data_IF_566867511234
#
_entry.id   IF_566867511234
#
_cell.length_a   1.000
_cell.length_b   1.000
_cell.length_c   1.000
_cell.angle_alpha   90.00
_cell.angle_beta   90.00
_cell.angle_gamma   90.00
#
_symmetry.space_group_name_H-M   'P 1'
#
loop_
_entity.id
_entity.type
_entity.pdbx_description
1 polymer ?
#
# COMPACT_ATOMS: atom_id res chain seq x y z
N UNK A 1 20.44 -11.30 40.22
CA UNK A 1 19.26 -10.72 40.10
C UNK A 1 18.87 -10.00 39.84
N UNK A 2 19.21 -9.39 38.51
CA UNK A 2 18.54 -8.22 37.54
C UNK A 2 17.51 -8.75 35.91
N UNK A 3 16.06 -8.21 36.01
CA UNK A 3 15.65 -8.71 34.97
C UNK A 3 15.94 -7.81 33.76
N UNK A 4 16.23 -8.44 32.62
CA UNK A 4 16.23 -7.45 31.99
C UNK A 4 14.55 -7.19 31.20
N UNK A 5 14.64 -5.04 31.05
CA UNK A 5 13.92 -4.59 30.93
C UNK A 5 12.95 -5.10 29.37
N UNK A 6 11.44 -4.68 29.43
CA UNK A 6 11.24 -4.85 27.58
C UNK A 6 11.44 -4.09 26.67
N UNK A 7 11.24 -3.95 25.24
CA UNK A 7 11.21 -2.96 24.60
C UNK A 7 10.30 -2.08 24.59
N UNK A 8 10.31 -0.77 24.57
CA UNK A 8 9.65 0.09 24.02
C UNK A 8 8.83 0.38 23.32
N UNK A 9 6.93 0.25 23.56
CA UNK A 9 5.88 0.62 22.35
C UNK A 9 6.16 2.01 22.27
N UNK A 10 6.67 2.47 20.80
CA UNK A 10 5.83 3.58 20.53
C UNK A 10 6.52 3.76 19.20
N UNK A 11 5.07 3.71 18.00
CA UNK A 11 5.06 3.69 16.98
C UNK A 11 3.81 4.81 16.71
N UNK A 12 4.26 5.58 16.19
CA UNK A 12 3.85 7.16 15.58
C UNK A 12 3.80 7.01 13.84
N UNK A 13 3.46 6.20 13.30
CA UNK A 13 3.40 6.00 11.58
C UNK A 13 2.37 7.42 11.45
N UNK A 14 2.42 8.43 10.82
CA UNK A 14 1.64 9.89 10.43
C UNK A 14 1.96 10.16 9.04
N UNK A 15 -0.08 9.50 8.32
CA UNK A 15 -0.09 10.66 7.34
C UNK A 15 -0.78 12.04 8.02
N UNK A 16 0.44 13.31 8.33
CA UNK A 16 -0.31 14.19 8.59
C UNK A 16 -0.98 15.15 6.63
N UNK A 17 -2.23 14.93 6.69
CA UNK A 17 -2.93 15.63 5.79
C UNK A 17 -2.33 17.33 5.93
N UNK A 18 -1.81 17.89 4.94
CA UNK A 18 -1.87 19.50 4.91
C UNK A 18 -2.63 20.28 5.74
N UNK A 19 -2.89 21.07 6.29
CA UNK A 19 -4.16 21.99 6.25
C UNK A 19 -4.34 22.58 5.64
N UNK A 20 -4.50 22.45 4.20
CA UNK A 20 -5.07 23.93 3.64
C UNK A 20 -6.32 24.52 4.31
N UNK A 21 -5.87 25.72 4.55
CA UNK A 21 -6.08 26.72 5.52
C UNK A 21 -7.75 26.96 4.60
N UNK A 22 -8.80 26.47 4.53
CA UNK A 22 -10.04 27.00 3.82
C UNK A 22 -10.42 28.58 5.07
N UNK A 23 -10.15 29.58 4.40
CA UNK A 23 -10.63 30.79 5.48
C UNK A 23 -12.26 30.47 5.17
N UNK A 24 -13.04 30.23 5.80
CA UNK A 24 -14.44 29.98 5.99
C UNK A 24 -14.76 31.42 7.06
N UNK A 25 -15.20 32.65 6.49
CA UNK A 25 -15.56 33.91 6.95
C UNK A 25 -16.95 33.78 8.06
N UNK A 26 -16.59 33.56 9.17
CA UNK A 26 -18.21 33.14 10.15
C UNK A 26 -18.72 34.98 10.21
N UNK A 27 -20.01 35.21 9.42
CA UNK A 27 -20.85 36.13 9.62
C UNK A 27 -21.64 35.56 10.98
N UNK A 28 -21.80 36.61 12.44
CA UNK A 28 -22.57 36.10 13.33
C UNK A 28 -24.13 36.83 13.12
N UNK A 29 -25.07 35.89 12.74
CA UNK A 29 -26.62 36.66 13.06
C UNK A 29 -26.48 37.16 14.69
N UNK A 30 -26.92 37.68 15.21
CA UNK A 30 -27.30 37.92 16.07
C UNK A 30 -29.63 38.63 15.87
N UNK A 31 -29.89 37.53 16.41
CA UNK A 31 -31.63 38.13 16.36
C UNK A 31 -31.64 38.25 18.04
N UNK A 32 -31.92 39.71 18.27
CA UNK A 32 -32.46 40.55 19.43
C UNK A 32 -34.02 40.14 19.71
N UNK A 33 -34.06 40.14 21.21
CA UNK A 33 -35.29 39.58 21.52
C UNK A 33 -35.73 41.40 22.06
N UNK A 34 -37.13 41.73 21.97
CA UNK A 34 -37.74 43.25 21.97
C UNK A 34 -39.21 42.57 22.31
N UNK A 35 -39.71 43.20 23.72
CA UNK A 35 -40.11 42.97 24.67
C UNK A 35 -41.38 43.68 23.91
N UNK A 36 -42.71 43.32 23.90
CA UNK A 36 -44.42 44.06 24.58
C UNK A 36 -45.00 43.21 25.02
N UNK A 37 -45.44 43.99 26.28
CA UNK A 37 -46.45 43.84 27.16
C UNK A 37 -47.87 43.92 26.43
N UNK A 38 -48.82 43.32 26.49
CA UNK A 38 -50.22 43.80 26.45
C UNK A 38 -51.25 42.96 27.12
N UNK A 39 -52.02 43.08 28.23
CA UNK A 39 -52.68 42.24 29.19
C UNK A 39 -54.16 42.41 28.11
N UNK A 40 -54.81 41.49 27.70
CA UNK A 40 -56.14 41.30 27.76
C UNK A 40 -56.54 39.71 27.38
N UNK A 41 -56.56 38.74 28.33
CA UNK A 41 -57.02 37.57 28.07
C UNK A 41 -57.06 36.85 29.16
N UNK A 42 -57.16 37.46 30.16
CA UNK A 42 -58.36 36.42 31.47
C UNK A 42 -59.50 37.31 31.68
N UNK A 43 -60.68 36.61 30.04
CA UNK A 43 -61.92 36.57 30.73
C UNK A 43 -62.50 35.92 29.77
N UNK A 44 -62.40 34.43 28.82
CA UNK A 44 -62.71 33.94 27.93
C UNK A 44 -63.26 32.48 28.35
N UNK A 45 -62.69 31.63 29.46
CA UNK A 45 -62.70 30.39 30.12
C UNK A 45 -63.97 30.43 31.07
N UNK A 46 -64.51 31.30 31.31
CA UNK A 46 -65.85 31.64 32.79
C UNK A 46 -67.10 31.47 31.82
N UNK A 47 -67.47 31.13 30.61
CA UNK A 47 -68.97 31.24 29.68
C UNK A 47 -69.04 29.76 28.77
N UNK A 48 -67.96 28.80 28.74
CA UNK A 48 -68.11 27.56 28.45
C UNK A 48 -68.97 26.37 29.19
N UNK A 49 -70.43 26.23 28.90
CA UNK A 49 -70.99 25.52 29.26
C UNK A 49 -70.73 23.95 29.23
N UNK A 50 -70.75 23.69 30.72
CA UNK A 50 -70.75 22.02 31.28
C UNK A 50 -69.79 20.91 30.58
N UNK A 51 -71.06 20.89 29.70
CA UNK A 51 -70.56 20.15 28.52
C UNK A 51 -69.73 20.29 27.35
N UNK A 52 -69.28 21.56 26.89
CA UNK A 52 -68.12 21.67 26.41
C UNK A 52 -66.42 21.80 26.89
N UNK A 53 -66.72 21.85 28.39
CA UNK A 53 -65.47 21.42 28.95
C UNK A 53 -64.74 19.44 29.01
N UNK A 54 -66.46 19.27 29.08
CA UNK A 54 -66.30 17.49 29.16
C UNK A 54 -65.61 17.24 27.50
N UNK A 55 -66.27 17.74 26.26
CA UNK A 55 -66.00 17.68 25.13
C UNK A 55 -64.31 18.06 24.83
N UNK A 56 -64.17 19.35 25.30
CA UNK A 56 -62.44 19.65 25.50
C UNK A 56 -61.79 18.76 26.24
N UNK A 57 -61.98 18.23 27.01
CA UNK A 57 -61.04 17.04 27.79
C UNK A 57 -60.85 16.17 27.10
N UNK A 58 -62.20 15.32 27.00
CA UNK A 58 -61.83 14.26 25.90
C UNK A 58 -61.14 14.29 24.71
N UNK A 59 -61.45 15.38 23.84
CA UNK A 59 -60.39 15.93 22.69
C UNK A 59 -58.90 15.90 22.98
N UNK A 60 -58.54 16.40 24.13
CA UNK A 60 -57.33 16.99 25.02
C UNK A 60 -56.49 15.61 25.17
N UNK A 61 -57.40 14.58 25.98
CA UNK A 61 -56.84 13.32 26.19
C UNK A 61 -56.77 12.16 24.89
N UNK A 62 -57.34 12.19 24.03
CA UNK A 62 -57.52 11.54 23.04
C UNK A 62 -56.15 12.21 21.76
N UNK A 63 -56.16 13.18 21.86
CA UNK A 63 -55.10 13.71 20.94
C UNK A 63 -53.62 13.18 21.79
N UNK A 64 -53.57 13.59 23.68
CA UNK A 64 -52.71 13.29 24.55
C UNK A 64 -52.46 11.74 23.82
N UNK A 65 -53.59 10.94 23.72
CA UNK A 65 -53.43 9.12 24.00
C UNK A 65 -52.93 8.98 22.13
N UNK A 66 -53.38 10.00 21.17
CA UNK A 66 -52.47 9.81 19.87
C UNK A 66 -51.19 9.89 19.52
N UNK A 67 -50.52 11.21 20.83
CA UNK A 67 -49.97 11.65 20.36
C UNK A 67 -48.90 10.39 20.81
N UNK A 68 -49.63 9.81 22.00
CA UNK A 68 -48.46 8.69 22.76
C UNK A 68 -48.81 7.61 22.25
N UNK A 69 -49.70 7.54 21.02
CA UNK A 69 -49.51 5.61 20.44
C UNK A 69 -48.54 6.48 19.27
N UNK A 70 -48.34 7.69 18.76
CA UNK A 70 -47.00 8.04 17.41
C UNK A 70 -46.23 8.01 18.35
N UNK A 71 -46.03 8.14 19.38
CA UNK A 71 -44.34 8.67 20.20
C UNK A 71 -44.76 7.16 20.73
N UNK A 72 -45.10 5.93 21.32
CA UNK A 72 -45.09 4.84 21.46
C UNK A 72 -44.67 4.14 20.18
N UNK A 73 -45.10 4.13 18.77
CA UNK A 73 -44.99 3.57 17.60
C UNK A 73 -43.37 4.07 17.31
N UNK A 74 -43.31 5.32 17.27
CA UNK A 74 -41.96 5.69 17.29
C UNK A 74 -40.47 5.45 18.39
N UNK A 75 -40.97 4.88 19.41
CA UNK A 75 -40.14 4.83 20.29
C UNK A 75 -40.58 3.01 20.40
N UNK A 76 -41.19 2.09 19.58
CA UNK A 76 -41.89 0.81 19.80
C UNK A 76 -41.32 0.31 18.23
N UNK A 77 -40.57 1.51 17.35
CA UNK A 77 -39.64 1.10 16.14
C UNK A 77 -38.61 1.56 16.50
N UNK A 78 -38.30 0.22 17.48
CA UNK A 78 -37.12 0.09 18.42
C UNK A 78 -36.17 -1.05 17.51
N UNK A 79 -35.40 -0.42 17.77
CA UNK A 79 -33.83 -1.57 17.61
C UNK A 79 -34.05 -2.51 16.56
N UNK A 80 -34.27 -2.30 14.70
CA UNK A 80 -33.81 -1.85 13.87
C UNK A 80 -32.23 -1.04 13.62
N UNK A 81 -31.86 -1.38 14.41
CA UNK A 81 -30.27 -1.51 14.22
C UNK A 81 -30.07 -1.92 12.63
N UNK A 82 -29.80 -1.09 11.95
CA UNK A 82 -29.07 -2.08 10.96
C UNK A 82 -28.02 -2.73 11.42
N UNK A 83 -28.13 -3.93 12.18
CA UNK A 83 -26.78 -4.27 12.04
C UNK A 83 -26.42 -4.31 10.25
N UNK A 84 -25.02 -3.06 10.55
CA UNK A 84 -24.36 -2.84 9.33
C UNK A 84 -24.10 -4.24 9.05
N UNK A 85 -24.96 -4.58 7.97
CA UNK A 85 -24.82 -5.89 7.29
C UNK A 85 -23.73 -6.51 7.69
N UNK A 86 -23.82 -7.54 8.75
CA UNK A 86 -21.96 -8.05 9.10
C UNK A 86 -21.74 -8.90 8.07
N UNK A 87 -20.54 -7.94 7.39
CA UNK A 87 -20.12 -8.55 6.21
C UNK A 87 -19.19 -9.58 6.73
N UNK A 88 -19.79 -11.13 6.16
CA UNK A 88 -18.83 -12.34 7.42
C UNK A 88 -17.55 -12.02 7.01
N UNK A 89 -17.05 -11.46 8.01
CA UNK A 89 -15.39 -11.69 8.35
C UNK A 89 -15.22 -12.90 7.93
N UNK A 90 -14.88 -13.74 6.41
CA UNK A 90 -14.89 -14.51 6.12
C UNK A 90 -13.40 -15.14 5.96
N UNK A 91 -13.31 -16.62 6.20
CA UNK A 91 -11.75 -16.93 5.56
C UNK A 91 -11.32 -16.60 4.08
N UNK A 92 -10.07 -15.75 3.66
CA UNK A 92 -9.45 -15.97 2.40
C UNK A 92 -9.75 -16.62 1.43
N UNK A 93 -10.11 -16.23 0.13
CA UNK A 93 -10.84 -16.87 -1.56
C UNK A 93 -9.78 -16.23 -2.54
N UNK A 94 -8.87 -17.07 -2.38
CA UNK A 94 -8.30 -17.28 -3.90
C UNK A 94 -9.04 -16.31 -5.39
N UNK A 95 -9.03 -15.36 -5.55
CA UNK A 95 -9.06 -14.85 -6.48
C UNK A 95 -8.31 -14.67 -7.98
N UNK A 96 -7.57 -14.98 -8.18
CA UNK A 96 -6.32 -15.45 -9.07
C UNK A 96 -4.98 -15.46 -8.89
N UNK A 97 -5.08 -16.47 -9.74
CA UNK A 97 -3.45 -17.25 -9.19
C UNK A 97 -3.04 -17.08 -10.59
N UNK A 98 -2.00 -16.01 -10.18
CA UNK A 98 -0.90 -15.05 -11.77
C UNK A 98 0.33 -16.12 -11.93
N UNK A 99 0.21 -17.35 -12.46
CA UNK A 99 1.37 -18.35 -12.50
C UNK A 99 1.42 -19.04 -14.40
N UNK A 100 2.42 -19.62 -14.56
CA UNK A 100 2.37 -20.06 -15.78
C UNK A 100 2.78 -19.03 -16.76
N UNK A 101 2.25 -19.80 -17.99
CA UNK A 101 2.10 -19.31 -19.61
C UNK A 101 1.07 -18.37 -19.20
N UNK A 102 0.19 -18.06 -18.43
CA UNK A 102 -1.06 -17.21 -18.13
C UNK A 102 -0.70 -15.75 -17.45
N UNK A 103 0.51 -15.97 -16.94
CA UNK A 103 0.81 -14.32 -16.37
C UNK A 103 0.62 -13.45 -16.86
N UNK A 104 1.57 -13.10 -18.21
CA UNK A 104 1.45 -12.06 -18.35
C UNK A 104 0.18 -11.48 -19.20
N UNK A 105 -1.08 -11.82 -18.75
CA UNK A 105 -2.26 -11.80 -19.79
C UNK A 105 -2.94 -11.02 -18.65
N UNK A 106 -2.30 -11.18 -17.28
CA UNK A 106 -2.83 -10.36 -16.13
C UNK A 106 -2.58 -9.17 -16.34
N UNK A 107 -1.44 -8.51 -17.03
CA UNK A 107 -0.43 -6.95 -16.94
C UNK A 107 -0.60 -6.41 -18.23
N UNK A 108 -1.12 -5.30 -18.39
CA UNK A 108 -0.30 -4.27 -19.42
C UNK A 108 1.14 -3.82 -19.58
N UNK A 109 1.55 -4.00 -20.42
CA UNK A 109 3.04 -3.94 -20.14
C UNK A 109 2.96 -2.23 -21.08
N UNK A 110 3.44 -1.61 -19.94
CA UNK A 110 4.02 0.15 -20.43
C UNK A 110 4.89 0.12 -20.79
N UNK A 111 4.37 1.05 -22.19
CA UNK A 111 5.68 1.63 -22.78
C UNK A 111 5.99 2.95 -23.12
N UNK A 112 7.11 3.38 -22.30
CA UNK A 112 7.28 4.71 -22.71
C UNK A 112 8.42 4.73 -21.51
N UNK A 113 8.47 6.27 -21.63
CA UNK A 113 10.03 6.52 -20.17
C UNK A 113 9.67 6.44 -19.13
N UNK A 114 10.18 6.19 -17.92
CA UNK A 114 10.18 6.49 -16.72
C UNK A 114 9.49 7.60 -16.52
N UNK A 115 9.09 7.77 -15.01
CA UNK A 115 8.18 8.66 -14.69
C UNK A 115 9.21 9.81 -14.13
N UNK A 116 8.73 11.14 -14.61
CA UNK A 116 9.26 12.03 -14.11
C UNK A 116 10.02 12.23 -12.95
N UNK A 117 9.19 11.95 -12.03
CA UNK A 117 9.61 11.78 -10.85
C UNK A 117 10.42 10.65 -10.37
N UNK A 118 10.37 9.80 -11.07
CA UNK A 118 11.43 8.41 -10.99
C UNK A 118 12.74 8.46 -11.76
N UNK A 119 12.52 8.80 -12.71
CA UNK A 119 13.98 9.30 -13.94
C UNK A 119 14.27 8.13 -14.14
N UNK A 120 14.07 7.50 -14.45
CA UNK A 120 15.03 6.38 -14.31
C UNK A 120 15.66 6.13 -16.19
N UNK A 121 16.89 6.19 -16.25
CA UNK A 121 17.69 5.45 -17.76
C UNK A 121 17.43 4.31 -17.91
N UNK A 122 16.18 4.23 -18.53
CA UNK A 122 15.77 3.16 -18.73
C UNK A 122 14.24 3.39 -19.72
N UNK A 123 14.22 2.73 -20.68
CA UNK A 123 12.73 2.74 -21.87
C UNK A 123 11.74 1.29 -21.33
N UNK A 124 11.13 1.84 -20.93
CA UNK A 124 10.07 0.81 -20.94
C UNK A 124 8.98 0.29 -22.57
N UNK A 125 9.64 -1.01 -22.61
CA UNK A 125 9.05 -1.71 -24.15
C UNK A 125 7.75 -1.83 -24.30
N UNK A 126 6.97 -2.22 -25.66
CA UNK A 126 5.82 -2.98 -25.28
C UNK A 126 5.76 -4.53 -25.21
N UNK A 127 4.90 -5.50 -24.65
CA UNK A 127 5.05 -6.80 -24.69
C UNK A 127 6.26 -7.46 -25.85
N UNK A 128 5.84 -7.08 -26.97
CA UNK A 128 5.81 -7.79 -28.53
C UNK A 128 7.62 -7.08 -28.41
N UNK A 129 7.94 -6.08 -28.20
CA UNK A 129 9.64 -6.27 -28.05
C UNK A 129 9.92 -6.66 -27.30
N UNK A 130 9.66 -6.82 -25.88
CA UNK A 130 10.41 -7.63 -24.57
C UNK A 130 10.34 -8.85 -25.09
N UNK A 131 9.65 -9.70 -25.72
CA UNK A 131 9.62 -10.82 -26.34
C UNK A 131 10.58 -10.85 -27.57
N UNK A 132 10.31 -9.83 -28.20
CA UNK A 132 11.63 -10.10 -29.16
C UNK A 132 13.18 -10.00 -28.89
N UNK A 133 13.60 -9.48 -27.43
CA UNK A 133 14.61 -8.86 -26.85
C UNK A 133 15.18 -10.11 -26.24
N UNK A 134 13.96 -10.97 -25.35
CA UNK A 134 13.92 -11.70 -24.81
C UNK A 134 14.22 -11.42 -23.33
N UNK A 135 13.51 -10.52 -22.54
CA UNK A 135 13.66 -9.38 -21.45
C UNK A 135 12.37 -9.94 -20.96
N UNK A 136 11.03 -10.84 -21.43
CA UNK A 136 9.96 -11.40 -20.87
C UNK A 136 10.00 -12.47 -21.92
N UNK A 137 9.45 -13.70 -20.63
CA UNK A 137 9.18 -14.83 -20.79
C UNK A 137 9.24 -15.71 -19.76
N UNK A 138 8.44 -16.88 -20.43
CA UNK A 138 8.16 -17.83 -19.39
C UNK A 138 9.37 -19.54 -19.61
N UNK A 139 10.43 -18.97 -18.90
CA UNK A 139 11.52 -20.30 -18.49
C UNK A 139 10.91 -21.50 -18.46
N UNK A 140 11.74 -22.73 -18.33
CA UNK A 140 11.33 -23.87 -17.71
C UNK A 140 12.91 -24.20 -16.96
N UNK A 141 13.24 -24.58 -16.03
CA UNK A 141 14.16 -25.12 -15.46
C UNK A 141 14.10 -25.51 -13.73
N UNK A 142 15.47 -26.10 -13.71
CA UNK A 142 15.37 -26.68 -12.24
C UNK A 142 15.14 -25.54 -11.17
N UNK A 143 14.23 -25.91 -10.06
CA UNK A 143 13.99 -24.95 -9.17
C UNK A 143 15.28 -25.39 -8.46
N UNK A 144 16.27 -24.74 -7.83
CA UNK A 144 17.27 -25.03 -6.65
C UNK A 144 16.78 -25.51 -5.45
N UNK A 145 15.74 -25.01 -5.04
CA UNK A 145 14.97 -25.04 -3.43
C UNK A 145 14.78 -26.66 -3.59
N UNK A 146 13.98 -27.21 -4.61
CA UNK A 146 13.33 -29.15 -4.60
C UNK A 146 13.52 -29.64 -5.71
N UNK A 147 14.82 -29.14 -6.54
CA UNK A 147 15.22 -30.04 -7.59
C UNK A 147 14.79 -30.76 -8.80
N UNK A 148 13.33 -29.77 -9.00
CA UNK A 148 12.24 -30.08 -9.58
C UNK A 148 12.58 -29.16 -10.83
N UNK A 149 12.32 -30.13 -12.23
CA UNK A 149 12.06 -28.93 -13.61
C UNK A 149 10.66 -27.60 -13.42
N UNK A 150 10.56 -26.85 -13.20
CA UNK A 150 9.58 -25.51 -12.60
C UNK A 150 9.52 -24.45 -14.04
N UNK A 151 7.84 -24.27 -14.11
CA UNK A 151 8.05 -22.87 -14.80
C UNK A 151 8.37 -22.05 -14.09
N UNK A 152 8.95 -20.42 -14.56
CA UNK A 152 8.60 -19.85 -13.69
C UNK A 152 9.65 -18.23 -14.95
N UNK A 153 8.36 -17.36 -14.54
CA UNK A 153 8.15 -15.59 -14.87
C UNK A 153 9.52 -15.20 -15.35
N UNK A 154 10.48 -14.56 -16.24
CA UNK A 154 11.63 -14.39 -15.96
C UNK A 154 11.19 -12.83 -17.05
N UNK A 155 11.92 -12.08 -15.86
CA UNK A 155 11.51 -10.50 -16.70
C UNK A 155 13.06 -9.69 -16.68
N UNK A 156 13.72 -8.84 -17.44
CA UNK A 156 15.13 -8.58 -17.22
C UNK A 156 14.92 -7.43 -18.32
N UNK A 157 15.99 -6.91 -18.58
CA UNK A 157 16.68 -5.55 -19.33
C UNK A 157 17.86 -6.06 -20.93
N UNK A 158 17.78 -4.77 -21.85
CA UNK A 158 18.72 -4.76 -22.52
C UNK A 158 19.22 -3.63 -22.77
N UNK A 159 20.53 -3.69 -23.13
CA UNK A 159 21.23 -2.77 -23.99
C UNK A 159 20.86 -2.20 -25.43
N UNK A 160 20.78 -1.03 -25.42
CA UNK A 160 20.56 -0.26 -26.27
C UNK A 160 21.61 0.22 -27.05
N UNK A 161 22.13 0.67 -28.20
CA UNK A 161 23.38 0.92 -28.71
C UNK A 161 24.08 2.98 -27.87
N UNK A 162 23.06 3.62 -27.09
CA UNK A 162 23.08 5.01 -27.23
C UNK A 162 22.57 4.93 -25.66
N UNK A 163 21.99 4.42 -25.12
CA UNK A 163 21.05 4.33 -23.96
C UNK A 163 19.89 4.76 -24.31
N UNK A 164 18.84 5.41 -23.26
CA UNK A 164 18.74 4.34 -22.02
C UNK A 164 18.50 2.52 -22.08
N UNK A 165 18.42 2.39 -21.29
CA UNK A 165 18.85 0.97 -21.33
C UNK A 165 17.46 0.46 -21.56
N UNK A 166 16.86 -0.89 -22.45
CA UNK A 166 15.63 -1.39 -22.28
C UNK A 166 14.99 -2.28 -21.17
N UNK A 167 13.73 -2.03 -20.97
CA UNK A 167 13.56 -2.77 -19.36
C UNK A 167 11.96 -2.94 -19.94
N UNK A 168 11.20 -3.70 -18.34
CA UNK A 168 10.08 -4.20 -18.44
C UNK A 168 9.43 -2.96 -17.27
N UNK A 169 8.03 -2.80 -17.60
CA UNK A 169 6.97 -2.36 -16.49
C UNK A 169 5.90 -3.02 -16.60
N UNK A 170 5.23 -3.77 -15.77
CA UNK A 170 3.69 -4.51 -15.75
C UNK A 170 3.30 -4.33 -14.98
N UNK A 171 1.89 -3.47 -15.68
CA UNK A 171 0.63 -3.08 -14.50
C UNK A 171 -0.78 -3.87 -14.89
N UNK A 172 -0.70 -4.35 -13.45
CA UNK A 172 -1.87 -5.15 -13.27
C UNK A 172 -3.23 -4.69 -14.12
N UNK A 173 -3.98 -5.34 -14.56
CA UNK A 173 -5.72 -4.87 -15.13
C UNK A 173 -6.51 -4.75 -14.15
N UNK A 174 -6.21 -5.84 -12.56
CA UNK A 174 -7.26 -5.77 -11.72
C UNK A 174 -6.79 -4.71 -10.82
N UNK A 175 -7.52 -4.10 -10.74
CA UNK A 175 -7.85 -2.82 -9.08
C UNK A 175 -8.29 -3.97 -7.98
N UNK A 176 -7.51 -3.14 -6.61
CA UNK A 176 -7.91 -3.56 -5.58
C UNK A 176 -8.18 -2.28 -4.55
N UNK A 177 -8.88 -2.94 -3.66
CA UNK A 177 -9.36 -1.87 -2.47
C UNK A 177 -8.76 -2.34 -1.00
N UNK A 178 -8.63 -4.05 -1.19
CA UNK A 178 -7.92 -4.34 -0.17
C UNK A 178 -7.20 -5.95 -0.34
N UNK A 179 -6.71 -6.23 0.08
CA UNK A 179 -6.26 -8.13 -0.27
C UNK A 179 -5.30 -8.78 1.04
N UNK A 180 -5.26 -9.65 0.69
CA UNK A 180 -3.96 -10.54 0.74
C UNK A 180 -3.09 -10.82 -0.84
N UNK A 181 -1.80 -10.20 -1.37
CA UNK A 181 -0.89 -10.70 -1.62
C UNK A 181 0.35 -11.57 -1.61
N UNK A 182 0.74 -12.50 -2.09
CA UNK A 182 1.73 -13.02 -2.39
C UNK A 182 2.65 -13.35 -3.08
N UNK A 183 3.91 -12.79 -3.22
CA UNK A 183 4.47 -12.78 -4.54
C UNK A 183 5.95 -14.31 -4.02
N UNK A 184 6.34 -14.91 -4.71
CA UNK A 184 7.00 -16.15 -4.78
C UNK A 184 8.34 -16.03 -5.53
N UNK A 185 9.77 -15.15 -5.41
CA UNK A 185 10.40 -14.52 -6.01
C UNK A 185 11.68 -15.51 -5.42
N UNK A 186 12.01 -16.35 -7.02
CA UNK A 186 13.77 -17.45 -6.69
C UNK A 186 14.57 -16.64 -6.94
N UNK A 187 14.42 -15.36 -8.05
CA UNK A 187 15.14 -13.96 -8.08
C UNK A 187 15.05 -13.01 -8.20
N UNK A 188 15.71 -11.74 -7.69
CA UNK A 188 15.16 -10.41 -7.72
C UNK A 188 16.89 -9.83 -8.20
N UNK A 189 16.23 -8.29 -9.33
CA UNK A 189 17.33 -7.84 -9.61
C UNK A 189 18.41 -6.83 -8.57
N UNK A 190 19.30 -7.36 -8.49
CA UNK A 190 20.37 -6.67 -7.92
C UNK A 190 21.70 -5.90 -8.74
N UNK A 191 22.23 -5.14 -8.22
CA UNK A 191 23.48 -4.85 -8.36
C UNK A 191 23.57 -3.10 -8.40
N UNK A 192 24.47 -2.15 -9.14
CA UNK A 192 25.01 -1.30 -8.75
C UNK A 192 23.76 -0.30 -9.91
N UNK A 193 23.22 0.93 -9.44
CA UNK A 193 22.34 1.56 -10.42
C UNK A 193 20.83 0.56 -10.63
N UNK A 194 20.60 -0.51 -9.97
CA UNK A 194 19.33 -1.22 -10.37
C UNK A 194 18.29 -0.91 -9.48
N UNK A 195 17.02 -0.18 -9.40
CA UNK A 195 16.05 -0.25 -8.85
C UNK A 195 14.51 -0.91 -9.19
N UNK A 196 14.70 -2.62 -8.94
CA UNK A 196 13.58 -3.32 -9.00
C UNK A 196 12.79 -2.97 -7.49
N UNK A 197 10.89 -2.90 -8.20
CA UNK A 197 9.70 -2.92 -7.25
C UNK A 197 9.40 -3.62 -8.01
N UNK A 198 8.33 -4.01 -6.47
CA UNK A 198 7.06 -5.03 -6.71
C UNK A 198 5.94 -4.21 -5.91
N UNK A 199 5.20 -3.35 -6.13
CA UNK A 199 4.46 -2.30 -5.61
C UNK A 199 3.01 -2.20 -5.68
N UNK A 200 2.36 -1.17 -5.26
CA UNK A 200 1.01 -1.35 -5.34
C UNK A 200 0.21 0.27 -5.91
N UNK A 201 -0.34 0.60 -6.29
CA UNK A 201 -0.23 2.24 -6.78
C UNK A 201 -1.75 2.33 -7.32
N UNK A 202 -2.31 3.68 -7.26
CA UNK A 202 -3.02 4.38 -8.38
C UNK A 202 -2.39 5.31 -8.92
N UNK A 203 -1.73 5.17 -9.80
CA UNK A 203 -0.78 5.84 -10.84
C UNK A 203 -1.35 7.20 -10.96
N UNK A 204 -2.90 7.01 -11.51
CA UNK A 204 -3.56 7.90 -12.31
C UNK A 204 -3.98 8.84 -10.80
N UNK A 205 -3.73 9.06 -10.44
CA UNK A 205 -4.26 9.78 -8.87
C UNK A 205 -3.23 9.83 -7.67
N UNK A 206 -1.81 9.57 -8.20
CA UNK A 206 -0.68 9.19 -7.37
C UNK A 206 -0.50 10.73 -7.02
N UNK A 207 0.04 10.91 -5.90
CA UNK A 207 0.06 10.30 -4.79
C UNK A 207 -1.20 10.47 -3.56
N UNK A 208 -2.32 10.88 -4.20
CA UNK A 208 -3.46 10.60 -3.60
C UNK A 208 -4.23 9.57 -3.28
N UNK A 209 -3.84 8.49 -4.18
CA UNK A 209 -4.72 7.11 -3.68
C UNK A 209 -3.42 6.21 -3.45
N UNK A 210 -2.52 6.59 -2.92
CA UNK A 210 -1.14 5.75 -1.78
C UNK A 210 -0.36 5.26 -2.64
N UNK A 211 0.88 4.66 -2.08
CA UNK A 211 1.64 3.56 -2.78
C UNK A 211 1.93 2.63 -1.77
N UNK A 212 2.13 1.41 -1.99
CA UNK A 212 2.39 0.34 -0.91
C UNK A 212 3.59 -0.58 -1.83
N UNK A 213 4.86 -0.16 -1.37
CA UNK A 213 6.30 -0.65 -1.88
C UNK A 213 6.23 -1.76 -1.03
N UNK A 214 6.22 -2.94 -1.43
CA UNK A 214 6.63 -4.43 -0.66
C UNK A 214 8.14 -5.18 -1.10
N UNK A 215 8.36 -4.94 -2.04
CA UNK A 215 9.81 -5.30 -2.44
C UNK A 215 10.09 -3.99 -3.35
N UNK A 216 11.40 -3.24 -2.52
CA UNK A 216 11.84 -2.11 -3.13
C UNK A 216 13.39 -1.68 -3.02
N UNK A 217 14.56 -2.16 -3.65
CA UNK A 217 15.31 -1.95 -3.13
C UNK A 217 15.94 -0.57 -3.61
N UNK A 218 16.97 -0.02 -2.53
CA UNK A 218 17.58 1.39 -2.62
C UNK A 218 16.63 2.86 -2.60
N UNK A 219 15.64 2.47 -0.80
CA UNK A 219 14.92 3.33 -0.43
C UNK A 219 16.02 3.59 1.37
N UNK A 220 16.07 4.41 1.26
CA UNK A 220 16.77 4.97 2.36
C UNK A 220 15.80 5.09 3.97
N UNK A 221 16.50 4.21 4.77
CA UNK A 221 15.72 3.93 6.42
C UNK A 221 16.19 5.04 7.14
N UNK A 222 16.75 6.55 7.04
CA UNK A 222 17.02 7.50 8.09
C UNK A 222 17.10 8.67 7.17
N UNK A 223 16.71 9.85 8.40
CA UNK A 223 16.54 10.98 7.32
C UNK A 223 18.24 11.50 6.76
N UNK A 224 17.99 11.80 5.55
CA UNK A 224 19.28 12.14 4.74
C UNK A 224 19.04 13.70 4.01
N UNK A 225 18.52 14.18 4.46
CA UNK A 225 18.31 15.61 4.41
C UNK A 225 19.06 16.77 5.72
N UNK A 226 19.10 17.76 5.48
CA UNK A 226 19.93 18.79 6.03
C UNK A 226 19.06 19.91 5.71
N UNK A 227 18.32 20.41 6.73
CA UNK A 227 18.44 20.86 8.24
C UNK A 227 17.41 20.66 9.21
N UNK A 228 17.49 19.52 10.51
CA UNK A 228 16.81 20.04 11.72
C UNK A 228 18.86 19.53 12.74
N UNK A 229 19.17 20.06 13.02
CA UNK A 229 21.16 19.66 13.36
C UNK A 229 20.53 18.60 14.87
N UNK A 230 20.93 17.45 15.11
CA UNK A 230 21.53 17.04 16.46
C UNK A 230 21.02 15.45 15.99
N UNK A 231 19.71 15.24 15.66
CA UNK A 231 18.74 13.89 15.67
C UNK A 231 18.74 13.09 14.57
N UNK A 232 19.15 11.85 14.13
CA UNK A 232 19.18 11.43 12.94
C UNK A 232 17.67 10.72 13.71
N UNK A 233 16.43 10.56 12.90
CA UNK A 233 15.43 10.13 12.70
C UNK A 233 14.99 9.05 11.54
N UNK A 234 14.46 7.80 11.98
CA UNK A 234 13.75 7.27 10.54
C UNK A 234 12.99 7.63 9.93
N UNK A 235 12.67 7.27 8.65
CA UNK A 235 11.63 8.11 7.62
C UNK A 235 10.25 7.36 8.39
N UNK A 236 9.61 8.34 8.93
CA UNK A 236 8.27 7.55 9.19
C UNK A 236 7.20 8.39 9.15
N UNK A 237 7.25 9.41 8.24
CA UNK A 237 5.99 9.98 8.17
C UNK A 237 5.76 9.47 6.40
N UNK A 238 4.71 9.13 6.56
CA UNK A 238 4.27 8.35 4.89
C UNK A 238 4.04 9.67 3.85
N UNK A 239 3.56 10.73 4.04
CA UNK A 239 3.71 12.03 3.45
C UNK A 239 4.71 12.36 2.31
N UNK A 240 4.96 12.21 1.18
CA UNK A 240 5.81 12.38 0.03
C UNK A 240 6.84 13.69 0.16
N UNK A 241 5.95 14.66 0.91
CA UNK A 241 6.86 15.91 1.44
C UNK A 241 7.23 16.49 2.48
N UNK A 242 6.93 15.33 3.13
CA UNK A 242 7.36 15.56 4.93
C UNK A 242 8.40 16.58 5.20
N UNK A 243 8.42 17.33 5.84
CA UNK A 243 9.23 18.23 6.04
C UNK A 243 10.43 17.44 6.72
N UNK A 244 11.96 17.79 6.90
CA UNK A 244 12.90 16.67 7.62
C UNK A 244 12.56 15.18 6.84
N UNK A 245 12.17 15.08 5.94
CA UNK A 245 12.37 13.45 5.32
C UNK A 245 13.20 14.19 3.22
N UNK A 246 13.99 13.16 2.81
CA UNK A 246 13.79 13.21 1.44
C UNK A 246 12.12 13.22 0.76
N UNK A 247 12.90 14.28 -0.15
CA UNK A 247 11.06 14.21 -1.11
C UNK A 247 11.21 12.76 -1.80
N UNK A 248 9.66 12.03 -1.46
CA UNK A 248 8.96 10.83 -1.95
C UNK A 248 9.58 10.22 -0.92
N UNK A 249 10.21 9.82 0.16
CA UNK A 249 11.21 8.96 0.99
C UNK A 249 9.71 7.90 1.80
N UNK A 250 8.78 8.82 1.81
CA UNK A 250 7.69 7.90 2.41
C UNK A 250 8.11 7.90 4.04
N UNK A 251 7.01 6.41 4.22
CA UNK A 251 7.42 5.94 5.70
C UNK A 251 8.16 4.27 5.84
N UNK A 252 9.07 3.91 6.00
CA UNK A 252 10.02 2.73 5.71
C UNK A 252 10.12 2.40 7.03
N UNK A 253 10.64 1.13 6.68
CA UNK A 253 10.65 0.11 7.81
C UNK A 253 11.43 -1.13 7.31
N UNK A 254 12.61 -0.96 8.00
CA UNK A 254 14.14 -1.92 7.46
C UNK A 254 14.12 -2.70 8.86
N UNK A 255 14.71 -3.76 8.56
CA UNK A 255 14.91 -4.25 9.41
C UNK A 255 16.63 -5.05 9.37
N UNK A 256 17.64 -5.08 10.59
CA UNK A 256 18.58 -5.61 10.42
C UNK A 256 18.95 -7.00 9.58
N UNK A 257 17.93 -7.70 9.18
CA UNK A 257 18.21 -8.92 8.45
C UNK A 257 18.86 -8.81 7.21
N UNK A 258 20.21 -9.03 6.89
CA UNK A 258 20.42 -9.26 5.16
C UNK A 258 20.01 -10.11 4.68
N UNK A 259 18.94 -10.77 4.36
CA UNK A 259 18.59 -12.05 3.95
C UNK A 259 16.73 -11.67 3.05
N UNK A 260 16.64 -10.17 3.20
CA UNK A 260 15.53 -9.90 2.66
C UNK A 260 15.03 -9.28 1.08
N UNK A 261 16.56 -8.82 0.82
CA UNK A 261 16.51 -8.14 -0.82
C UNK A 261 17.93 -8.36 -1.20
N UNK A 262 17.59 -8.20 -2.72
CA UNK A 262 18.86 -8.53 -3.72
C UNK A 262 19.86 -9.72 -3.64
N UNK A 263 20.96 -9.58 -3.93
CA UNK A 263 22.10 -10.81 -3.72
C UNK A 263 22.01 -11.97 -2.62
N UNK A 264 22.23 -11.37 -1.74
CA UNK A 264 21.91 -12.33 -0.25
C UNK A 264 20.54 -13.20 -0.30
N UNK A 265 19.37 -12.46 -0.27
CA UNK A 265 17.82 -13.64 -0.61
C UNK A 265 18.46 -13.82 -1.98
N UNK A 266 18.93 -13.97 -2.98
CA UNK A 266 18.60 -14.59 -4.21
C UNK A 266 19.59 -15.51 -4.08
N UNK A 267 21.21 -15.21 -2.78
CA UNK A 267 21.69 -16.69 -2.88
C UNK A 267 21.07 -17.46 -1.98
N UNK A 268 20.28 -17.55 -1.21
CA UNK A 268 19.22 -18.90 -0.64
C UNK A 268 17.98 -18.96 -1.17
N UNK A 269 18.34 -18.88 -2.63
CA UNK A 269 16.85 -19.49 -3.55
C UNK A 269 15.78 -18.25 -3.99
N UNK A 270 16.07 -17.15 -3.12
CA UNK A 270 15.23 -16.21 -3.39
C UNK A 270 14.24 -16.29 -2.01
N UNK A 271 12.88 -15.61 -1.81
CA UNK A 271 12.37 -15.69 -0.88
C UNK A 271 10.17 -15.28 -0.99
N UNK A 272 9.68 -15.74 -0.12
CA UNK A 272 8.57 -15.27 -0.32
C UNK A 272 8.20 -13.87 0.36
N UNK A 273 7.47 -13.03 -0.57
CA UNK A 273 6.61 -11.84 -0.37
C UNK A 273 5.34 -11.37 0.05
N UNK A 274 5.10 -11.23 1.41
CA UNK A 274 3.44 -11.30 1.45
C UNK A 274 3.31 -10.07 1.99
N UNK A 275 2.21 -9.37 1.19
CA UNK A 275 1.43 -7.93 1.55
C UNK A 275 0.15 -8.67 1.99
N UNK A 276 -0.52 -8.18 3.78
CA UNK A 276 -2.03 -7.97 3.68
C UNK A 276 -2.72 -6.30 3.85
N UNK A 277 -3.07 -5.99 3.25
CA UNK A 277 -3.69 -4.58 3.39
C UNK A 277 -5.62 -4.42 3.67
N UNK A 278 -5.76 -4.31 4.23
CA UNK A 278 -7.52 -4.10 5.07
C UNK A 278 -7.36 -2.55 5.26
N UNK A 279 -7.70 -1.84 4.48
CA UNK A 279 -7.78 -0.13 5.40
C UNK A 279 -9.28 0.20 6.64
N UNK A 280 -9.65 -0.90 6.67
CA UNK A 280 -10.91 -0.60 7.39
C UNK A 280 -11.18 -1.57 8.55
N UNK A 281 -9.93 -2.72 8.57
CA UNK A 281 -9.58 -3.25 10.15
C UNK A 281 -11.09 -4.21 10.62
N UNK A 282 -11.82 -4.77 9.36
CA UNK A 282 -12.77 -5.14 9.73
C UNK A 282 -12.17 -6.72 9.56
N UNK A 283 -11.67 -7.08 9.47
CA UNK A 283 -11.23 -8.79 9.46
C UNK A 283 -10.26 -9.11 11.33
N UNK A 284 -10.13 -8.32 11.87
CA UNK A 284 -9.57 -8.96 13.48
C UNK A 284 -10.45 -8.01 14.43
N UNK A 285 -11.59 -9.54 14.85
CA UNK A 285 -12.52 -8.99 16.07
C UNK A 285 -12.01 -8.41 17.17
N UNK A 286 -11.96 -6.79 17.30
CA UNK A 286 -11.52 -5.73 18.86
C UNK A 286 -10.31 -5.12 17.69
N UNK A 287 -9.97 -5.28 16.62
CA UNK A 287 -9.30 -4.09 16.21
C UNK A 287 -10.37 -3.13 15.48
N UNK A 288 -9.98 -1.99 16.17
CA UNK A 288 -11.11 -0.78 15.52
C UNK A 288 -10.66 0.23 14.43
N UNK A 289 -8.96 -0.21 14.31
CA UNK A 289 -8.30 0.34 12.85
C UNK A 289 -7.85 -0.68 12.09
N UNK A 290 -7.64 -0.03 10.38
CA UNK A 290 -7.10 -0.81 9.64
C UNK A 290 -5.68 -0.76 9.86
N UNK A 291 -5.06 -1.71 8.37
CA UNK A 291 -3.72 -1.61 8.43
C UNK A 291 -3.37 -2.39 7.31
N UNK A 292 -1.74 -1.96 7.10
CA UNK A 292 -1.05 -2.50 5.96
C UNK A 292 0.03 -3.59 6.98
N UNK A 293 0.46 -5.20 6.58
CA UNK A 293 1.71 -5.52 6.74
C UNK A 293 2.05 -6.48 6.16
N UNK A 294 3.50 -6.42 6.02
CA UNK A 294 4.21 -6.76 5.18
C UNK A 294 4.92 -8.19 5.81
N UNK A 295 5.31 -9.49 5.06
CA UNK A 295 6.64 -10.23 5.90
C UNK A 295 7.26 -10.64 4.62
N UNK A 296 8.32 -11.23 4.96
CA UNK A 296 9.75 -11.51 4.24
C UNK A 296 9.91 -12.97 4.39
N UNK A 297 9.86 -13.92 3.80
CA UNK A 297 10.29 -14.96 4.67
C UNK A 297 11.58 -15.58 3.35
N UNK A 298 12.23 -15.32 4.04
CA UNK A 298 13.87 -16.00 3.17
C UNK A 298 14.18 -17.78 3.33
N UNK A 299 13.73 -18.25 4.43
CA UNK A 299 13.64 -19.76 4.85
C UNK A 299 12.39 -20.00 5.79
N UNK A 300 12.38 -20.75 6.26
CA UNK A 300 11.61 -21.48 7.43
C UNK A 300 10.12 -21.08 6.82
N UNK A 301 9.25 -21.10 5.40
CA UNK A 301 8.26 -20.66 5.49
C UNK A 301 6.70 -21.17 6.08
N UNK A 302 5.96 -20.67 6.93
CA UNK A 302 5.15 -20.91 7.97
C UNK A 302 4.21 -22.17 6.77
N UNK A 303 3.83 -23.42 7.86
CA UNK A 303 3.54 -24.85 7.03
C UNK A 303 1.98 -24.27 6.30
N UNK A 304 1.48 -23.73 7.02
CA UNK A 304 -0.14 -22.90 6.05
C UNK A 304 -0.34 -22.04 5.39
N UNK A 305 1.04 -21.38 4.85
CA UNK A 305 1.47 -20.58 3.94
C UNK A 305 1.97 -21.44 2.65
N UNK A 306 2.85 -22.15 3.08
CA UNK A 306 3.42 -23.36 1.99
C UNK A 306 2.40 -24.46 1.56
N UNK A 307 0.81 -24.58 2.10
CA UNK A 307 -0.44 -25.40 1.43
C UNK A 307 -1.04 -24.27 1.02
N UNK A 308 -1.06 -23.56 1.23
CA UNK A 308 -2.35 -22.43 1.00
C UNK A 308 -1.28 -21.76 -0.93
N UNK A 309 -0.49 -22.06 -0.67
CA UNK A 309 0.39 -21.80 -1.96
C UNK A 309 0.21 -22.89 -2.69
N UNK A 310 1.24 -24.36 -2.28
CA UNK A 310 0.87 -25.23 -3.19
C UNK A 310 -0.44 -25.86 -3.38
N UNK A 311 -1.89 -25.43 -2.83
CA UNK A 311 -3.01 -26.14 -2.67
C UNK A 311 -3.71 -24.80 -3.74
N UNK A 312 -3.01 -23.70 -3.86
CA UNK A 312 -3.86 -22.80 -4.73
C UNK A 312 -4.15 -23.14 -6.43
N UNK A 313 -3.16 -24.16 -7.03
CA UNK A 313 -3.99 -24.37 -8.48
C UNK A 313 -4.67 -25.50 -8.18
N UNK A 314 -5.45 -26.18 -7.32
CA UNK A 314 -6.45 -27.16 -7.60
C UNK A 314 -7.78 -26.43 -7.65
N UNK A 315 -7.65 -27.21 -8.85
CA UNK A 315 -9.31 -27.13 -9.49
C UNK A 315 -10.63 -27.35 -8.40
N UNK A 316 -10.30 -28.18 -7.57
CA UNK A 316 -11.28 -28.52 -5.83
C UNK A 316 -11.23 -27.13 -5.29
N UNK A 317 -11.74 -26.44 -5.14
CA UNK A 317 -11.93 -25.25 -3.94
C UNK A 317 -12.26 -25.81 -2.70
N UNK A 318 -12.60 -26.74 -2.40
CA UNK A 318 -12.69 -27.49 -1.09
C UNK A 318 -11.64 -28.42 -0.76
N UNK A 319 -10.29 -28.90 -1.51
CA UNK A 319 -9.03 -29.18 -0.99
C UNK A 319 -7.73 -27.46 -0.94
N UNK A 320 -8.25 -26.56 -0.96
CA UNK A 320 -7.53 -25.62 -1.36
C UNK A 320 -7.73 -25.05 0.26
N UNK A 321 -5.71 -24.91 0.83
CA UNK A 321 -5.56 -24.32 1.69
C UNK A 321 -5.78 -22.97 2.14
N UNK A 322 -6.69 -22.71 2.73
CA UNK A 322 -6.99 -20.86 3.17
C UNK A 322 -5.97 -20.28 4.50
N UNK A 323 -4.82 -19.49 3.40
CA UNK A 323 -3.78 -18.69 4.44
C UNK A 323 -3.98 -17.96 5.27
N UNK A 324 -3.76 -18.17 6.41
CA UNK A 324 -3.94 -17.22 8.14
C UNK A 324 -2.89 -16.58 8.39
N UNK A 325 -2.84 -15.53 8.16
CA UNK A 325 -1.83 -14.70 8.59
C UNK A 325 -1.57 -14.90 10.50
N UNK A 326 -2.61 -15.41 11.00
CA UNK A 326 -2.10 -15.44 12.73
C UNK A 326 -1.13 -16.71 13.06
N UNK A 327 -0.90 -17.13 11.72
CA UNK A 327 0.18 -19.02 11.99
C UNK A 327 1.40 -18.44 11.84
N UNK A 328 1.57 -17.25 10.98
CA UNK A 328 3.14 -16.80 10.42
C UNK A 328 3.72 -16.22 11.39
N UNK A 329 3.20 -15.83 12.50
CA UNK A 329 4.24 -14.72 13.45
C UNK A 329 4.14 -13.57 13.03
N UNK A 330 4.98 -12.87 13.88
CA UNK A 330 5.07 -10.98 13.65
C UNK A 330 5.11 -10.56 12.13
N UNK A 331 4.79 -9.41 11.37
CA UNK A 331 4.96 -8.99 10.19
C UNK A 331 6.01 -8.41 10.56
N UNK A 332 6.72 -8.19 9.45
CA UNK A 332 8.28 -7.69 9.13
C UNK A 332 8.19 -6.15 9.42
N UNK A 333 7.07 -5.56 8.55
CA UNK A 333 6.42 -4.36 8.33
C UNK A 333 4.69 -3.95 9.18
N UNK A 334 4.68 -2.92 9.90
CA UNK A 334 3.17 -3.01 10.10
C UNK A 334 2.88 -1.46 9.84
N UNK A 335 2.19 -0.97 9.52
CA UNK A 335 1.55 0.51 9.48
C UNK A 335 -0.12 0.31 10.01
N UNK A 336 -0.64 1.20 10.40
CA UNK A 336 -1.80 1.75 11.10
C UNK A 336 -2.39 2.10 9.99
N UNK A 337 -3.85 2.31 9.83
CA UNK A 337 -4.54 2.93 9.04
C UNK A 337 -6.35 3.19 10.31
N UNK A 338 -6.46 4.52 10.31
CA UNK A 338 -7.66 5.09 10.41
C UNK A 338 -7.38 6.09 11.56
N UNK A 339 -8.42 6.23 12.18
CA UNK A 339 -8.46 7.84 13.12
C UNK A 339 -7.30 8.62 13.83
N UNK A 340 -6.94 7.31 14.65
CA UNK A 340 -6.29 7.20 15.75
C UNK A 340 -4.48 7.71 15.12
N UNK A 341 -4.07 7.22 13.55
CA UNK A 341 -3.04 6.78 13.08
C UNK A 341 -2.56 7.97 12.15
N UNK A 342 -3.50 9.32 11.88
CA UNK A 342 -3.27 10.17 10.87
C UNK A 342 -3.38 9.83 9.48
N UNK A 343 -3.52 8.25 9.38
CA UNK A 343 -3.44 7.64 7.84
C UNK A 343 -5.40 7.93 7.62
N UNK A 344 -5.90 8.31 7.14
CA UNK A 344 -7.76 7.93 6.46
C UNK A 344 -7.75 6.38 5.90
N UNK A 345 -8.59 5.99 5.92
CA UNK A 345 -8.94 4.45 5.41
C UNK A 345 -9.09 4.71 4.07
N UNK A 346 -9.61 5.83 3.56
CA UNK A 346 -9.91 6.47 2.22
C UNK A 346 -8.62 6.54 1.47
N UNK A 347 -7.49 6.98 1.80
CA UNK A 347 -5.88 7.26 1.67
C UNK A 347 -6.00 6.14 0.25
N UNK A 348 -6.03 4.73 0.69
CA UNK A 348 -5.50 4.05 -0.56
C UNK A 348 -6.87 3.37 -1.00
N UNK A 349 -6.67 3.00 -2.40
CA UNK A 349 -7.92 2.66 -3.15
C UNK A 349 -7.60 2.37 -4.51
N UNK A 350 -8.46 1.58 -4.81
CA UNK A 350 -7.74 1.43 -6.54
C UNK A 350 -6.72 1.26 -6.88
N UNK A 351 -5.99 0.59 -6.33
CA UNK A 351 -4.81 0.12 -6.45
C UNK A 351 -4.39 -1.27 -7.17
N UNK A 352 -3.69 -0.79 -8.66
CA UNK A 352 -2.94 -2.51 -9.25
C UNK A 352 -1.84 -3.04 -8.85
N UNK A 353 -1.22 -3.66 -9.12
CA UNK A 353 -0.39 -4.49 -8.58
C UNK A 353 0.78 -3.81 -9.99
N UNK A 354 2.07 -3.37 -9.96
CA UNK A 354 3.16 -3.21 -10.30
C UNK A 354 4.21 -3.68 -10.15
N UNK A 355 4.86 -4.20 -11.21
CA UNK A 355 6.53 -4.81 -11.55
C UNK A 355 7.17 -4.13 -12.47
N UNK A 356 8.28 -3.72 -11.59
CA UNK A 356 9.08 -2.81 -12.73
C UNK A 356 11.00 -3.39 -12.92
N UNK A 357 11.53 -2.61 -13.73
CA UNK A 357 13.00 -2.91 -12.99
C UNK A 357 13.46 -1.68 -13.85
N UNK A 358 13.52 -0.32 -13.28
CA UNK A 358 14.10 0.54 -13.34
C UNK A 358 16.07 0.58 -12.91
N UNK A 359 16.48 1.87 -13.70
CA UNK A 359 17.77 2.23 -13.43
C UNK A 359 18.30 3.71 -13.51
N UNK A 360 19.06 3.71 -12.36
CA UNK A 360 19.51 5.30 -11.58
C UNK A 360 18.64 5.70 -11.40
N UNK A 361 18.16 6.98 -11.77
CA UNK A 361 16.98 8.21 -11.51
C UNK A 361 17.34 8.73 -10.20
N UNK A 362 16.04 9.21 -9.39
CA UNK A 362 16.03 9.69 -8.32
C UNK A 362 16.39 8.89 -7.29
N UNK A 363 16.31 8.02 -7.07
CA UNK A 363 16.79 6.48 -6.02
C UNK A 363 17.95 6.16 -6.46
N UNK A 364 17.94 5.07 -7.02
CA UNK A 364 19.11 4.55 -7.22
C UNK A 364 20.22 5.10 -8.06
N UNK A 365 20.44 6.39 -8.59
CA UNK A 365 20.84 7.08 -9.71
C UNK A 365 22.06 8.28 -8.30
N UNK A 366 21.13 8.57 -7.37
CA UNK A 366 21.21 9.23 -6.56
C UNK A 366 22.45 9.09 -5.48
N UNK A 367 22.44 7.90 -5.24
CA UNK A 367 22.96 6.75 -4.23
C UNK A 367 24.38 6.01 -4.63
N UNK A 368 24.50 6.00 -6.08
CA UNK A 368 25.68 5.23 -6.66
C UNK A 368 26.87 5.40 -6.64
N UNK A 369 26.82 6.70 -6.20
CA UNK A 369 28.55 7.12 -5.51
C UNK A 369 28.82 6.27 -4.16
N UNK A 370 27.48 6.26 -3.52
CA UNK A 370 28.01 5.85 -1.97
C UNK A 370 27.65 4.22 -1.92
N UNK A 371 27.43 3.72 -2.94
CA UNK A 371 26.84 2.17 -3.22
C UNK A 371 27.83 1.17 -3.75
N UNK A 372 28.59 2.04 -4.75
CA UNK A 372 29.50 1.77 -5.62
C UNK A 372 30.42 2.09 -6.17
N UNK A 373 31.64 3.14 -4.91
CA UNK A 373 32.37 3.84 -5.23
C UNK A 373 33.31 3.29 -6.36
N UNK A 374 34.14 2.52 -6.44
CA UNK A 374 34.96 2.06 -7.32
C UNK A 374 34.27 1.87 -8.71
N UNK A 375 33.28 1.85 -9.27
CA UNK A 375 32.37 1.91 -10.41
C UNK A 375 32.43 3.30 -10.41
N UNK A 376 31.87 4.48 -9.83
CA UNK A 376 31.76 5.90 -9.72
C UNK A 376 32.44 5.98 -9.80
N UNK A 377 34.02 5.75 -9.79
CA UNK A 377 35.27 6.54 -9.58
C UNK A 377 35.56 6.04 -11.64
N UNK A 378 35.32 5.05 -11.83
CA UNK A 378 35.67 4.32 -13.38
C UNK A 378 34.76 5.19 -14.12
N UNK A 379 33.54 5.53 -14.31
CA UNK A 379 32.33 5.60 -14.51
C UNK A 379 32.03 7.28 -14.35
N UNK A 380 32.83 8.28 -13.60
CA UNK A 380 32.42 9.26 -13.41
C UNK A 380 32.05 10.24 -14.75
N UNK A 381 30.96 11.31 -14.41
CA UNK A 381 30.33 12.38 -15.40
C UNK A 381 30.52 13.87 -14.07
N UNK A 382 30.56 14.44 -14.43
CA UNK A 382 31.01 16.02 -13.97
C UNK A 382 29.37 16.77 -14.93
N UNK A 383 28.74 17.19 -13.81
CA UNK A 383 28.11 18.52 -14.30
C UNK A 383 28.34 19.94 -14.88
N UNK A 384 27.75 20.57 -15.63
CA UNK A 384 28.24 22.00 -15.99
C UNK A 384 29.45 22.68 -15.44
N UNK A 385 29.07 22.72 -13.87
CA UNK A 385 29.60 23.01 -12.86
C UNK A 385 31.07 22.33 -12.22
N UNK A 386 31.36 21.50 -12.69
CA UNK A 386 32.53 20.57 -12.75
C UNK A 386 32.68 19.70 -11.57
N UNK A 387 31.19 19.74 -11.24
CA UNK A 387 31.00 18.77 -9.51
C UNK A 387 30.92 17.21 -10.10
N UNK A 388 31.00 16.29 -9.54
CA UNK A 388 31.04 14.67 -9.96
C UNK A 388 28.96 14.68 -9.68
N UNK A 389 28.46 14.35 -10.56
CA UNK A 389 26.96 14.11 -10.62
C UNK A 389 26.63 12.30 -10.58
N UNK A 390 26.20 11.83 -9.45
CA UNK A 390 26.07 10.81 -9.29
C UNK A 390 24.72 10.24 -10.27
N UNK A 391 23.94 10.82 -10.54
CA UNK A 391 23.09 10.52 -11.81
C UNK A 391 23.58 9.90 -12.85
N UNK A 392 24.51 10.94 -13.49
CA UNK A 392 24.97 11.12 -14.63
C UNK A 392 26.05 10.27 -15.11
N UNK A 393 26.88 9.80 -13.85
CA UNK A 393 27.46 8.77 -13.60
C UNK A 393 27.35 6.94 -13.14
N UNK A 394 26.32 6.99 -13.18
CA UNK A 394 25.21 5.93 -12.95
C UNK A 394 24.92 5.90 -14.15
N UNK A 395 23.78 6.53 -15.19
CA UNK A 395 23.68 6.15 -16.85
C UNK A 395 24.99 6.03 -17.41
N UNK A 396 25.99 6.68 -17.07
CA UNK A 396 27.43 6.11 -17.46
C UNK A 396 27.58 4.71 -17.55
N UNK A 397 27.59 4.09 -16.31
CA UNK A 397 27.76 2.88 -15.91
C UNK A 397 27.02 1.79 -16.40
N UNK A 398 25.45 2.42 -16.58
CA UNK A 398 24.24 1.20 -16.97
C UNK A 398 24.25 1.42 -18.89
N UNK A 399 24.99 2.73 -19.36
CA UNK A 399 25.12 2.56 -20.64
C UNK A 399 26.57 1.85 -21.20
N UNK A 400 27.45 1.15 -20.30
CA UNK A 400 28.59 0.53 -20.21
C UNK A 400 28.20 -1.06 -20.69
N UNK A 401 26.79 -1.53 -20.34
CA UNK A 401 26.42 -2.47 -20.55
C UNK A 401 28.07 -3.96 -20.03
N UNK A 402 27.66 -3.02 -18.84
CA UNK A 402 28.59 -4.01 -17.48
C UNK A 402 28.28 -5.49 -17.60
N UNK A 403 28.87 -6.50 -17.68
CA UNK A 403 28.02 -7.89 -17.56
C UNK A 403 27.33 -7.90 -16.06
N UNK A 404 28.40 -7.07 -14.88
CA UNK A 404 26.89 -6.93 -13.76
C UNK A 404 25.65 -6.81 -13.90
N UNK A 405 25.06 -6.48 -15.16
CA UNK A 405 24.23 -6.32 -15.36
C UNK A 405 23.09 -7.26 -15.71
N UNK A 406 23.62 -8.67 -16.29
CA UNK A 406 22.76 -9.76 -16.24
C UNK A 406 22.08 -9.94 -14.87
N UNK A 407 22.76 -9.66 -13.82
CA UNK A 407 22.09 -9.85 -12.50
C UNK A 407 20.50 -9.38 -12.30
N UNK A 408 20.45 -8.25 -13.34
CA UNK A 408 19.10 -7.33 -13.17
C UNK A 408 18.23 -8.08 -13.66
N UNK A 409 17.51 -8.85 -13.07
CA UNK A 409 15.82 -9.75 -13.69
C UNK A 409 15.43 -10.00 -12.21
N UNK A 410 13.97 -10.30 -12.60
CA UNK A 410 13.35 -11.02 -11.54
C UNK A 410 13.46 -12.51 -12.38
N UNK A 411 13.05 -13.49 -11.32
CA UNK A 411 12.49 -14.73 -11.99
C UNK A 411 11.25 -15.36 -10.66
N UNK A 412 10.23 -15.78 -10.97
CA UNK A 412 9.23 -15.41 -10.31
C UNK A 412 8.58 -17.00 -10.52
N UNK A 413 7.77 -17.36 -9.26
CA UNK A 413 7.50 -19.43 -9.48
C UNK A 413 5.79 -18.73 -9.34
N UNK A 414 5.40 -18.65 -8.48
CA UNK A 414 4.10 -17.71 -8.23
C UNK A 414 3.63 -16.02 -8.12
N UNK A 415 3.11 -15.92 -9.25
CA UNK A 415 3.08 -14.53 -9.19
C UNK A 415 1.90 -13.36 -8.50
N UNK A 416 1.00 -14.42 -7.97
CA UNK A 416 0.12 -14.14 -6.67
C UNK A 416 -1.28 -14.47 -6.77
N UNK A 417 -1.45 -14.83 -5.62
CA UNK A 417 -2.82 -15.12 -4.52
C UNK A 417 -3.80 -13.82 -3.97
N UNK A 418 -4.59 -13.26 -4.85
CA UNK A 418 -5.51 -12.20 -4.16
C UNK A 418 -6.59 -12.52 -3.50
N UNK A 419 -7.06 -11.82 -2.38
CA UNK A 419 -8.65 -12.04 -2.34
C UNK A 419 -8.82 -10.32 -2.16
N UNK A 420 -10.11 -10.14 -2.28
CA UNK A 420 -10.70 -9.31 -2.13
C UNK A 420 -12.62 -9.78 -1.87
N UNK A 421 -13.35 -9.15 -1.04
CA UNK A 421 -14.50 -9.20 -0.42
C UNK A 421 -15.66 -9.12 -1.98
#
# INVERSE_FOLDING_TARGET
MSAPTAPHEDSPLICKDGEQKHLTLLVPMALGTETSHDKKTTDLLSQIPSLARAILGTIVIAVLLAIAVIVGTRAVGDAGVKAGSLVPVGQYRLVEAQEGSSFFSFYDFFGGHDSIGSAGYNMYVSQSRAEELGIASIITEEDAINGVNEEFIYMSSAPTQNGPRDSVRLEGKKRFDRGLFILDVRHMPDGCGVWPAWWLTDEANWPMNGEVDVLEAGIPDHFTGDPDFHTVKGADNCWTMAPHQWENEGCTVVHERNDTIGAPINANGGGLYVLEWDPAGRYLEGLSEGYIKSWVFSRNIPENLQDAIGTAGLEDASKRVTPDPQLWGPPYAYFAIGENTGCSEDHFKNMRIVFNLAFCGTVSGNRFTRECPDLAEKFNVTNEHGDNDPVSTCNAYIKSNSKALEEAYWKIKVGLLVHVF
#
